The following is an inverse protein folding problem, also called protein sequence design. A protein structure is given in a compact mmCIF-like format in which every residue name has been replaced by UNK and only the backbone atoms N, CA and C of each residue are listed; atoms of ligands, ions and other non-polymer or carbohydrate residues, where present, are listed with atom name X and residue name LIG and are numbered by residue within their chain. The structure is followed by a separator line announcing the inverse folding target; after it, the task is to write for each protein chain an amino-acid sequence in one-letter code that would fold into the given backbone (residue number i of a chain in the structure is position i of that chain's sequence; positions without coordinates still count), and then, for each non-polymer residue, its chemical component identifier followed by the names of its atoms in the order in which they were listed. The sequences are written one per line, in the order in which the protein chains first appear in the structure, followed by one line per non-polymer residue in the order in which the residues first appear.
data_IF_439220754160
#
_entry.id   IF_439220754160
#
_cell.length_a   1.000
_cell.length_b   1.000
_cell.length_c   1.000
_cell.angle_alpha   90.00
_cell.angle_beta   90.00
_cell.angle_gamma   90.00
#
_symmetry.space_group_name_H-M   'P 1'
#
loop_
_entity.id
_entity.type
_entity.pdbx_description
1 polymer ?
#
# COMPACT_ATOMS: atom_id res chain seq x y z
N UNK A 1 -22.85 4.50 -37.80
CA UNK A 1 -21.74 4.15 -37.83
C UNK A 1 -20.94 3.98 -36.30
N UNK A 2 -19.76 3.40 -35.92
CA UNK A 2 -19.26 3.18 -34.42
C UNK A 2 -20.31 2.06 -33.78
N UNK A 3 -20.67 1.03 -33.78
CA UNK A 3 -20.91 0.16 -32.31
C UNK A 3 -20.61 -1.61 -33.29
N UNK A 4 -19.54 -2.15 -32.27
CA UNK A 4 -19.28 -3.38 -32.36
C UNK A 4 -18.58 -3.92 -31.06
N UNK A 5 -19.16 -4.60 -30.30
CA UNK A 5 -18.24 -5.48 -29.08
C UNK A 5 -17.68 -6.39 -29.52
N UNK A 6 -16.20 -6.54 -29.00
CA UNK A 6 -16.05 -8.04 -29.11
C UNK A 6 -15.16 -7.96 -27.91
N UNK A 7 -15.33 -9.20 -26.92
CA UNK A 7 -14.76 -10.24 -25.17
C UNK A 7 -13.60 -10.34 -25.36
N UNK A 8 -13.20 -10.27 -24.37
CA UNK A 8 -12.01 -10.90 -23.28
C UNK A 8 -11.97 -12.40 -23.31
N UNK A 9 -10.98 -12.48 -23.72
CA UNK A 9 -10.16 -14.32 -23.18
C UNK A 9 -9.26 -13.58 -21.71
N UNK A 10 -9.44 -14.19 -20.60
CA UNK A 10 -9.49 -14.25 -19.26
C UNK A 10 -7.92 -14.86 -18.83
N UNK A 11 -6.23 -14.68 -18.68
CA UNK A 11 -5.54 -15.43 -18.34
C UNK A 11 -4.30 -13.98 -17.56
N UNK A 12 -3.36 -14.65 -16.58
CA UNK A 12 -2.60 -14.07 -16.15
C UNK A 12 -3.55 -13.07 -15.32
N UNK A 13 -3.43 -13.86 -14.05
CA UNK A 13 -3.02 -12.87 -12.85
C UNK A 13 -2.19 -14.02 -12.07
N UNK A 14 -1.05 -12.99 -11.95
CA UNK A 14 0.04 -13.26 -11.16
C UNK A 14 1.55 -12.52 -10.99
N UNK A 15 1.24 -11.30 -10.93
CA UNK A 15 2.25 -10.04 -10.48
C UNK A 15 2.01 -8.94 -9.35
N UNK A 16 1.05 -9.17 -8.57
CA UNK A 16 2.01 -8.84 -6.88
C UNK A 16 2.74 -7.83 -7.21
N UNK A 17 2.20 -6.62 -6.64
CA UNK A 17 2.41 -6.58 -5.06
C UNK A 17 3.76 -6.65 -4.28
N UNK A 18 5.06 -6.07 -5.10
CA UNK A 18 6.09 -5.90 -4.47
C UNK A 18 6.90 -4.43 -4.47
N UNK A 19 6.34 -4.01 -5.24
CA UNK A 19 7.20 -2.37 -5.39
C UNK A 19 6.74 -0.93 -5.04
N UNK A 20 6.04 -1.52 -4.01
CA UNK A 20 5.49 -0.10 -3.01
C UNK A 20 5.39 -0.37 -1.87
N UNK A 21 6.21 -0.79 -1.25
CA UNK A 21 6.77 -1.29 0.43
C UNK A 21 8.39 -0.55 0.89
N UNK A 22 9.34 -0.41 -0.01
CA UNK A 22 10.56 -0.52 0.28
C UNK A 22 11.03 1.71 -0.26
N UNK A 23 10.12 2.26 0.07
CA UNK A 23 10.12 3.46 -0.22
C UNK A 23 9.82 4.84 1.28
N UNK A 24 9.75 4.23 2.55
CA UNK A 24 9.04 5.03 3.55
C UNK A 24 9.91 4.23 5.09
N UNK A 25 10.90 3.35 5.07
CA UNK A 25 11.56 3.43 6.32
C UNK A 25 13.40 3.66 6.16
N UNK A 26 13.26 4.92 5.73
CA UNK A 26 14.55 5.92 6.20
C UNK A 26 14.11 7.47 6.01
N UNK A 27 15.15 7.99 6.95
CA UNK A 27 14.80 9.17 7.68
C UNK A 27 13.85 9.42 8.59
N UNK A 28 13.92 8.12 9.24
CA UNK A 28 13.32 8.56 10.88
C UNK A 28 14.64 8.65 11.76
N UNK A 29 14.77 10.00 12.71
CA UNK A 29 15.20 10.51 13.81
C UNK A 29 16.55 10.56 13.08
N UNK A 30 17.56 12.17 13.57
CA UNK A 30 18.44 12.63 14.13
C UNK A 30 18.20 14.19 13.60
N UNK A 31 18.89 15.32 14.58
CA UNK A 31 19.05 15.29 15.89
C UNK A 31 18.29 16.67 16.34
N UNK A 32 18.37 17.01 18.24
CA UNK A 32 17.92 17.76 18.32
C UNK A 32 19.34 18.52 19.37
N UNK A 33 18.85 20.21 19.34
CA UNK A 33 19.40 21.16 20.11
C UNK A 33 20.79 21.05 20.08
N UNK A 34 21.58 22.24 20.34
CA UNK A 34 21.39 23.20 21.18
C UNK A 34 21.74 24.48 20.82
N UNK A 35 21.31 25.75 21.44
CA UNK A 35 21.92 26.84 21.36
C UNK A 35 22.43 27.94 22.68
N UNK A 36 23.17 28.67 22.49
CA UNK A 36 24.20 29.20 23.46
C UNK A 36 24.34 30.41 23.51
N UNK A 37 24.67 31.10 24.22
CA UNK A 37 24.97 32.47 23.97
C UNK A 37 24.47 34.02 24.55
N UNK A 38 24.84 35.07 24.93
CA UNK A 38 26.19 35.30 25.49
C UNK A 38 26.70 35.92 26.79
N UNK A 39 27.89 36.81 26.26
CA UNK A 39 28.11 37.69 27.74
C UNK A 39 29.91 38.01 28.12
N UNK A 40 29.88 39.23 28.79
CA UNK A 40 30.96 39.63 28.95
C UNK A 40 30.80 40.55 30.18
N UNK A 41 31.91 40.80 31.76
CA UNK A 41 32.60 41.85 31.67
C UNK A 41 33.83 41.15 32.15
N UNK A 42 35.11 42.06 32.35
CA UNK A 42 35.30 43.64 32.43
C UNK A 42 35.51 44.02 34.21
N UNK A 43 36.71 44.42 34.65
CA UNK A 43 37.58 45.64 35.19
C UNK A 43 37.45 45.22 36.94
N UNK A 44 38.37 45.68 37.18
CA UNK A 44 38.98 46.66 38.57
C UNK A 44 38.90 46.25 40.09
N UNK A 45 39.10 47.31 41.10
CA UNK A 45 40.45 47.37 41.42
C UNK A 45 40.33 47.85 43.09
N UNK A 46 41.86 47.41 43.56
CA UNK A 46 42.26 48.53 44.56
C UNK A 46 41.71 48.73 46.24
N UNK A 47 42.25 48.93 46.93
CA UNK A 47 42.43 49.90 48.16
C UNK A 47 43.05 49.58 49.63
N UNK A 48 43.27 50.14 50.75
CA UNK A 48 44.01 50.18 51.83
C UNK A 48 43.76 51.41 53.15
N UNK A 49 44.50 51.50 54.51
CA UNK A 49 44.78 51.97 55.31
C UNK A 49 44.15 52.92 56.10
N UNK A 50 44.55 53.37 57.04
CA UNK A 50 44.83 53.41 58.56
C UNK A 50 44.43 54.33 59.57
N UNK A 51 45.53 54.39 60.68
CA UNK A 51 45.14 54.66 62.44
C UNK A 51 46.61 56.18 62.75
N UNK A 52 46.45 57.12 63.86
CA UNK A 52 46.23 57.13 65.16
C UNK A 52 46.26 58.09 65.94
N UNK A 53 46.08 58.09 67.28
CA UNK A 53 46.84 58.58 68.59
C UNK A 53 46.99 60.43 68.68
N UNK A 54 47.32 61.02 70.12
CA UNK A 54 47.08 60.82 71.14
C UNK A 54 47.88 62.01 72.21
N UNK A 55 47.11 62.37 73.28
CA UNK A 55 48.04 62.84 74.82
C UNK A 55 48.38 64.67 74.48
N UNK A 56 48.54 65.17 75.78
CA UNK A 56 49.52 65.35 76.88
C UNK A 56 49.12 65.89 78.01
N UNK A 57 50.15 66.38 78.33
CA UNK A 57 50.11 66.98 80.22
C UNK A 57 51.36 68.35 80.55
N UNK A 58 51.09 68.98 81.17
CA UNK A 58 50.65 69.15 83.09
C UNK A 58 51.07 69.92 83.92
N UNK A 59 51.60 69.99 84.55
CA UNK A 59 52.61 70.19 86.28
C UNK A 59 52.69 72.04 87.09
N UNK A 60 52.98 72.10 88.26
CA UNK A 60 53.86 73.42 88.88
C UNK A 60 53.88 73.52 90.47
N UNK A 61 55.06 74.19 91.11
CA UNK A 61 54.46 74.08 92.50
C UNK A 61 56.36 74.47 92.92
N UNK A 62 56.35 75.58 93.55
CA UNK A 62 57.31 76.41 94.43
C UNK A 62 56.85 77.42 95.64
N UNK A 63 57.32 78.21 96.79
CA UNK A 63 58.99 77.80 97.28
C UNK A 63 58.42 79.05 98.61
N UNK A 64 59.69 79.09 99.72
CA UNK A 64 59.64 80.14 100.83
C UNK A 64 60.91 80.64 101.89
N UNK A 65 61.09 81.68 102.43
CA UNK A 65 62.09 81.92 102.99
C UNK A 65 62.67 82.51 104.19
N UNK A 66 63.79 82.35 104.63
CA UNK A 66 64.17 83.43 105.49
C UNK A 66 64.41 82.85 107.04
N UNK A 67 65.28 84.13 107.94
CA UNK A 67 66.56 83.44 108.66
C UNK A 67 66.41 83.93 110.00
N UNK A 68 67.37 83.84 110.62
CA UNK A 68 67.52 84.33 112.01
C UNK A 68 68.82 85.02 113.06
N UNK A 69 69.15 85.51 113.59
CA UNK A 69 69.68 86.36 114.82
C UNK A 69 71.11 85.43 114.90
N UNK A 70 72.46 86.27 115.35
CA UNK A 70 72.81 87.43 116.61
C UNK A 70 72.32 86.85 117.90
N UNK A 71 73.79 87.14 118.69
CA UNK A 71 74.08 87.32 120.09
C UNK A 71 75.57 87.03 120.41
N UNK A 72 76.33 88.40 120.99
CA UNK A 72 77.25 87.77 121.68
C UNK A 72 77.78 89.00 122.35
N UNK A 73 77.24 89.67 123.82
CA UNK A 73 77.56 91.12 124.44
C UNK A 73 77.56 90.25 125.77
N UNK A 74 77.96 89.50 126.89
CA UNK A 74 78.40 89.44 127.84
C UNK A 74 79.23 88.82 128.65
N UNK A 75 80.61 89.49 128.95
CA UNK A 75 82.17 88.85 129.51
C UNK A 75 83.17 89.54 130.04
N UNK A 76 82.40 90.66 129.97
CA UNK A 76 83.12 92.28 130.93
C UNK A 76 82.41 92.76 132.29
N UNK A 77 82.76 91.70 132.92
CA UNK A 77 82.06 92.26 134.65
C UNK A 77 83.52 91.21 135.41
N UNK A 78 84.74 91.75 135.59
CA UNK A 78 85.02 90.89 136.64
C UNK A 78 86.50 91.10 136.86
N UNK A 79 86.76 92.53 137.11
CA UNK A 79 87.86 93.10 137.56
C UNK A 79 87.65 94.13 138.41
N UNK A 80 86.44 94.13 139.14
CA UNK A 80 86.28 95.31 139.93
C UNK A 80 86.32 94.13 141.94
N UNK A 81 87.05 93.41 141.90
CA UNK A 81 86.81 93.07 143.30
C UNK A 81 88.54 92.56 144.11
N UNK A 82 88.99 93.20 143.40
CA UNK A 82 90.34 92.88 143.90
C UNK A 82 91.23 93.75 144.31
N UNK A 83 90.72 95.16 145.10
CA UNK A 83 91.28 96.24 145.58
C UNK A 83 90.85 96.60 146.87
N UNK A 84 89.90 96.03 147.93
CA UNK A 84 89.30 96.47 149.18
C UNK A 84 89.28 95.60 149.73
N UNK A 85 90.93 95.21 150.46
CA UNK A 85 90.90 93.93 151.39
C UNK A 85 91.91 94.25 153.03
N UNK A 86 92.10 94.90 153.14
CA UNK A 86 93.06 94.71 154.12
C UNK A 86 92.89 95.80 155.03
N UNK A 87 91.77 95.90 155.74
CA UNK A 87 91.51 96.06 157.47
C UNK A 87 89.85 95.35 157.40
N UNK A 88 89.56 93.66 157.30
CA UNK A 88 88.66 93.48 157.43
C UNK A 88 88.67 91.62 157.60
N UNK A 89 87.73 91.48 158.59
CA UNK A 89 87.34 89.83 158.96
C UNK A 89 87.29 89.32 157.84
N UNK A 90 88.26 87.97 157.83
CA UNK A 90 87.89 87.32 156.82
C UNK A 90 86.34 85.97 156.75
N UNK A 91 85.50 86.19 157.69
CA UNK A 91 84.22 85.36 157.97
C UNK A 91 83.05 86.41 156.94
N UNK A 92 83.57 87.87 157.30
CA UNK A 92 82.63 88.51 155.88
C UNK A 92 82.57 88.30 154.67
N UNK A 93 83.89 88.37 154.10
CA UNK A 93 84.40 88.13 153.32
C UNK A 93 84.21 86.47 152.92
N UNK A 94 83.92 85.48 153.55
CA UNK A 94 83.14 84.18 153.06
C UNK A 94 81.58 84.66 152.93
N UNK A 95 81.23 84.94 153.79
CA UNK A 95 79.48 85.20 153.76
C UNK A 95 78.94 86.36 152.69
N UNK A 96 80.10 87.07 152.01
CA UNK A 96 79.48 88.26 151.01
C UNK A 96 79.97 87.03 149.69
N UNK A 97 81.03 86.05 149.56
CA UNK A 97 81.03 85.08 148.70
C UNK A 97 80.33 83.95 148.59
N UNK A 98 79.63 83.56 149.72
CA UNK A 98 78.39 82.77 149.92
C UNK A 98 76.69 83.41 149.20
N UNK A 99 77.15 84.92 149.78
CA UNK A 99 75.81 85.04 149.32
C UNK A 99 75.42 85.60 147.67
N UNK A 100 77.11 85.58 147.11
CA UNK A 100 76.86 86.50 146.28
C UNK A 100 76.83 84.49 145.13
N UNK A 101 77.54 83.90 145.81
CA UNK A 101 77.21 82.40 144.92
C UNK A 101 75.55 81.80 145.30
N UNK A 102 74.68 82.18 146.24
CA UNK A 102 73.75 81.59 146.56
C UNK A 102 72.91 83.02 145.64
N UNK A 103 73.18 83.96 145.22
CA UNK A 103 72.57 84.48 144.05
C UNK A 103 72.21 84.08 142.99
N UNK A 104 73.82 84.03 142.69
CA UNK A 104 74.34 82.97 141.22
C UNK A 104 73.49 81.86 140.75
N UNK A 105 73.37 81.05 142.38
CA UNK A 105 72.74 79.87 141.87
C UNK A 105 70.98 80.69 141.92
N UNK A 106 70.30 80.93 142.38
CA UNK A 106 69.00 81.27 142.58
C UNK A 106 69.11 81.97 140.52
N UNK A 107 69.67 82.98 140.74
CA UNK A 107 69.31 83.49 139.57
C UNK A 107 69.74 82.20 138.00
N UNK A 108 70.71 81.57 137.95
CA UNK A 108 70.70 80.24 137.07
C UNK A 108 69.78 79.37 137.41
N UNK A 109 69.02 79.27 138.34
CA UNK A 109 68.11 78.12 138.43
C UNK A 109 66.73 78.65 138.49
N UNK A 110 66.51 79.97 138.28
CA UNK A 110 65.45 80.97 137.62
C UNK A 110 65.57 80.88 136.36
N UNK A 111 67.28 81.12 135.76
CA UNK A 111 66.80 80.50 133.89
C UNK A 111 66.84 79.67 133.75
N UNK A 112 67.36 78.48 134.65
CA UNK A 112 67.00 77.25 134.12
C UNK A 112 65.23 76.90 134.18
N UNK A 113 64.55 77.29 135.25
CA UNK A 113 63.08 77.07 135.55
C UNK A 113 62.46 78.22 133.73
N UNK A 114 63.31 79.05 133.52
CA UNK A 114 62.60 80.15 132.50
C UNK A 114 62.74 79.23 131.56
N UNK A 115 63.89 78.91 131.21
CA UNK A 115 64.17 77.79 129.65
C UNK A 115 63.32 76.73 129.58
N UNK A 116 63.15 76.04 131.03
CA UNK A 116 62.35 74.92 130.91
C UNK A 116 60.76 75.29 130.75
N UNK A 117 60.30 76.23 131.22
CA UNK A 117 58.95 76.73 131.04
C UNK A 117 59.11 77.05 129.05
N UNK A 118 59.90 77.92 128.73
CA UNK A 118 60.24 78.16 127.01
C UNK A 118 60.06 76.79 126.30
N UNK A 119 61.00 75.73 126.80
CA UNK A 119 60.97 74.78 126.50
C UNK A 119 59.94 73.63 126.29
N UNK A 120 58.95 73.77 127.46
CA UNK A 120 57.76 73.04 127.94
C UNK A 120 56.89 74.18 126.36
N UNK A 121 56.45 75.25 126.16
CA UNK A 121 56.20 75.98 125.30
C UNK A 121 56.49 75.26 123.54
N UNK A 122 57.93 74.98 123.34
CA UNK A 122 58.11 74.87 122.41
C UNK A 122 57.92 73.65 122.02
N UNK A 123 57.83 72.46 122.89
CA UNK A 123 57.41 71.37 122.73
C UNK A 123 56.22 70.93 122.55
N UNK A 124 55.03 72.06 123.46
CA UNK A 124 53.53 72.02 123.19
C UNK A 124 53.19 72.65 121.46
N UNK A 125 54.18 73.65 121.21
CA UNK A 125 53.76 74.11 119.81
C UNK A 125 54.15 73.22 118.64
N UNK A 126 55.40 72.33 118.82
CA UNK A 126 55.63 71.60 117.94
C UNK A 126 54.76 70.51 117.49
N UNK A 127 54.45 70.10 118.98
CA UNK A 127 52.99 68.95 118.78
C UNK A 127 51.54 69.46 118.00
N UNK A 128 51.43 71.37 118.10
CA UNK A 128 50.04 71.17 117.86
C UNK A 128 50.75 71.48 116.15
N UNK A 129 51.80 71.87 115.93
CA UNK A 129 52.22 71.77 114.67
C UNK A 129 52.44 70.57 113.78
N UNK A 130 52.67 69.75 114.62
CA UNK A 130 52.89 68.19 113.81
C UNK A 130 51.15 67.67 113.60
N UNK A 131 50.47 68.29 114.68
CA UNK A 131 48.78 67.94 114.69
C UNK A 131 48.23 68.74 113.58
N UNK A 132 48.56 69.80 113.17
CA UNK A 132 48.56 70.60 112.42
C UNK A 132 48.58 69.78 111.10
N UNK A 133 50.15 69.24 110.42
CA UNK A 133 50.40 69.28 109.62
C UNK A 133 49.56 67.76 108.78
N UNK A 134 49.20 66.65 110.48
CA UNK A 134 48.63 65.69 110.24
C UNK A 134 46.78 65.84 109.27
N UNK A 135 46.48 66.85 110.10
CA UNK A 135 45.46 66.93 109.36
C UNK A 135 45.01 67.63 108.13
N UNK A 136 46.29 68.86 107.67
CA UNK A 136 46.72 69.06 106.34
C UNK A 136 46.96 67.93 105.53
N UNK A 137 47.49 67.29 105.76
CA UNK A 137 47.72 66.24 104.93
C UNK A 137 46.75 64.95 104.77
N UNK A 138 46.15 64.64 105.50
CA UNK A 138 44.58 64.04 105.75
C UNK A 138 43.63 64.90 104.88
N UNK A 139 43.40 65.84 104.53
CA UNK A 139 42.61 66.62 103.84
C UNK A 139 42.73 67.31 102.67
N UNK A 140 44.46 67.63 102.82
CA UNK A 140 44.98 67.11 100.91
C UNK A 140 44.40 65.75 100.13
N UNK A 141 44.68 64.71 101.07
CA UNK A 141 45.17 63.44 100.14
C UNK A 141 43.24 63.15 100.19
N UNK A 142 42.33 63.58 100.93
CA UNK A 142 40.85 63.86 100.78
C UNK A 142 40.53 64.27 99.43
N UNK A 143 41.03 65.60 99.26
CA UNK A 143 40.76 66.36 98.55
C UNK A 143 41.62 65.87 96.83
N UNK A 144 42.74 65.17 97.15
CA UNK A 144 43.23 64.55 95.99
C UNK A 144 42.31 63.50 95.30
N UNK A 145 41.78 62.23 96.75
CA UNK A 145 41.03 61.31 96.28
C UNK A 145 39.78 61.82 95.61
N UNK A 146 39.17 63.01 96.06
CA UNK A 146 37.99 63.67 95.30
C UNK A 146 38.44 64.09 93.78
N UNK A 147 39.50 64.48 93.64
CA UNK A 147 39.94 65.24 92.15
C UNK A 147 40.30 63.82 91.09
N UNK A 148 41.00 63.08 91.90
CA UNK A 148 40.79 61.62 91.34
C UNK A 148 40.00 61.06 90.83
N UNK A 149 38.79 61.25 91.76
CA UNK A 149 36.87 60.34 91.07
C UNK A 149 36.60 61.09 90.72
N UNK A 150 36.76 62.42 90.43
CA UNK A 150 36.02 63.29 89.63
C UNK A 150 36.60 63.39 87.87
N UNK A 151 38.25 63.42 88.21
CA UNK A 151 39.05 63.16 86.68
C UNK A 151 38.20 61.64 86.33
N UNK A 152 38.23 60.54 86.94
CA UNK A 152 37.96 59.30 86.50
C UNK A 152 36.24 59.33 85.98
N UNK A 153 35.62 60.40 86.58
CA UNK A 153 34.09 60.60 86.48
C UNK A 153 34.10 61.40 85.00
N UNK A 154 34.35 62.40 84.80
CA UNK A 154 34.63 62.96 83.92
C UNK A 154 35.13 62.35 82.47
N UNK A 155 36.41 61.55 82.65
CA UNK A 155 36.77 60.80 81.36
C UNK A 155 35.65 59.78 80.99
N UNK A 156 35.45 58.97 81.78
CA UNK A 156 34.31 58.04 81.50
C UNK A 156 33.00 58.98 81.09
N UNK A 157 32.66 60.13 81.17
CA UNK A 157 31.83 60.30 80.51
C UNK A 157 32.03 61.23 79.25
N UNK A 158 33.19 61.59 79.07
CA UNK A 158 33.86 62.07 77.49
C UNK A 158 33.62 61.23 77.08
N UNK A 159 34.52 59.67 77.03
CA UNK A 159 34.23 58.51 76.51
C UNK A 159 32.88 57.76 76.03
N UNK A 160 31.70 58.11 77.29
CA UNK A 160 30.41 57.93 76.69
C UNK A 160 30.07 58.90 75.23
N UNK A 161 30.07 60.16 75.37
CA UNK A 161 29.99 60.83 74.62
C UNK A 161 30.66 61.11 73.10
N UNK A 162 31.82 60.39 73.09
CA UNK A 162 32.51 59.80 72.14
C UNK A 162 32.12 58.45 71.13
N UNK A 163 31.46 57.74 72.23
CA UNK A 163 30.85 56.58 71.73
C UNK A 163 29.52 57.02 70.99
N UNK A 164 28.59 57.69 72.07
CA UNK A 164 27.15 58.50 71.10
C UNK A 164 27.38 59.17 70.40
N UNK A 165 28.52 59.59 70.01
CA UNK A 165 28.61 61.01 69.08
C UNK A 165 29.41 59.92 67.61
N UNK A 166 29.99 58.96 67.98
CA UNK A 166 29.58 57.31 66.51
C UNK A 166 28.91 57.08 66.42
N UNK A 167 27.90 56.68 67.79
CA UNK A 167 26.76 56.14 67.26
C UNK A 167 25.60 56.84 66.31
N UNK A 168 25.80 58.36 66.54
CA UNK A 168 25.22 59.01 66.03
C UNK A 168 25.17 59.26 63.94
N UNK A 169 26.76 58.90 63.95
CA UNK A 169 27.11 59.19 62.63
C UNK A 169 26.87 57.85 62.04
N UNK A 170 26.94 56.66 62.82
CA UNK A 170 26.47 55.06 62.26
C UNK A 170 25.05 55.23 61.88
N UNK A 171 24.19 56.49 62.59
CA UNK A 171 22.44 56.19 62.00
C UNK A 171 22.19 57.38 61.27
N UNK A 172 23.49 58.36 61.12
CA UNK A 172 22.92 59.14 60.08
C UNK A 172 23.64 58.74 58.38
N UNK A 173 24.39 57.96 58.42
CA UNK A 173 25.00 57.04 57.63
C UNK A 173 24.07 56.07 56.85
N UNK A 174 23.35 54.81 57.69
CA UNK A 174 22.05 54.02 57.65
C UNK A 174 21.11 55.51 57.32
N UNK A 175 20.83 56.32 57.79
CA UNK A 175 19.49 57.13 57.26
C UNK A 175 20.21 57.33 55.85
N UNK A 176 20.76 57.90 55.26
CA UNK A 176 21.49 58.18 53.68
C UNK A 176 21.17 57.12 53.55
N UNK A 177 21.57 55.82 53.67
CA UNK A 177 21.96 55.27 52.69
C UNK A 177 20.24 54.15 52.01
N UNK A 178 19.40 54.27 53.50
CA UNK A 178 18.22 54.17 53.25
C UNK A 178 17.23 55.44 52.61
N UNK A 179 17.72 55.87 52.38
CA UNK A 179 16.80 57.51 51.39
C UNK A 179 17.38 57.21 50.32
N UNK A 180 18.47 56.64 49.68
CA UNK A 180 18.80 56.27 48.27
C UNK A 180 18.58 55.28 48.01
N UNK A 181 18.32 54.02 48.74
CA UNK A 181 17.22 52.47 48.41
C UNK A 181 16.07 53.33 48.09
N UNK A 182 15.13 53.74 49.30
CA UNK A 182 14.28 54.07 48.52
C UNK A 182 13.89 55.15 47.30
N UNK A 183 14.94 55.76 47.37
CA UNK A 183 14.28 56.70 46.13
C UNK A 183 15.26 55.78 44.48
N UNK A 184 15.84 54.81 45.02
CA UNK A 184 16.22 53.86 43.77
C UNK A 184 15.15 52.99 43.40
N UNK A 185 14.72 52.45 44.30
CA UNK A 185 12.93 51.63 44.52
C UNK A 185 11.62 52.48 43.77
N UNK A 186 11.90 53.57 44.33
CA UNK A 186 10.83 54.48 43.50
C UNK A 186 11.11 54.98 41.97
N UNK A 187 12.23 55.09 41.58
CA UNK A 187 12.80 55.00 40.23
C UNK A 187 12.36 53.53 39.08
N UNK A 188 12.91 52.31 39.61
CA UNK A 188 12.44 51.10 39.46
C UNK A 188 11.02 51.21 39.19
N UNK A 189 10.20 51.29 40.35
CA UNK A 189 8.32 51.57 40.29
C UNK A 189 8.05 52.73 39.19
N UNK A 190 8.76 53.35 39.30
CA UNK A 190 7.84 54.20 37.49
C UNK A 190 8.45 53.64 36.39
N UNK A 191 9.59 52.87 36.09
CA UNK A 191 10.04 52.42 34.82
C UNK A 191 9.24 51.42 34.72
N UNK A 192 8.72 50.08 35.95
CA UNK A 192 7.74 49.02 35.74
C UNK A 192 6.08 50.02 35.50
N UNK A 193 5.99 50.64 36.45
CA UNK A 193 4.78 51.62 35.59
C UNK A 193 4.86 51.92 33.97
N UNK A 194 5.80 52.51 33.79
CA UNK A 194 5.70 52.41 32.72
C UNK A 194 5.82 51.19 31.22
N UNK A 195 6.42 50.75 31.60
CA UNK A 195 6.78 49.04 30.82
C UNK A 195 4.77 48.61 30.74
N UNK A 196 4.29 48.42 32.08
CA UNK A 196 3.47 48.28 32.40
C UNK A 196 2.04 48.47 31.31
N UNK A 197 2.15 50.02 31.08
CA UNK A 197 1.39 50.52 30.16
C UNK A 197 1.86 50.23 28.72
N UNK A 198 2.97 50.58 28.55
CA UNK A 198 3.61 50.15 27.24
C UNK A 198 2.63 48.33 26.68
N UNK A 199 2.89 47.47 27.18
CA UNK A 199 2.78 46.07 27.33
C UNK A 199 1.06 46.62 27.17
N UNK A 200 0.16 46.87 28.39
CA UNK A 200 -1.14 47.25 27.98
C UNK A 200 -1.88 47.59 26.99
N UNK A 201 -1.00 48.58 26.25
CA UNK A 201 -1.43 49.47 24.88
C UNK A 201 -1.42 48.02 23.78
N UNK A 202 0.03 47.71 23.76
CA UNK A 202 0.70 46.10 22.89
C UNK A 202 -0.58 45.43 22.50
N UNK A 203 -0.84 44.76 23.85
CA UNK A 203 -1.92 43.99 24.08
C UNK A 203 -3.65 44.32 23.20
N UNK A 204 -3.55 45.83 23.80
CA UNK A 204 -4.91 46.05 23.15
C UNK A 204 -4.84 45.80 21.66
N UNK A 205 -3.53 46.79 20.79
CA UNK A 205 -3.31 46.28 19.62
C UNK A 205 -3.60 45.39 18.98
N UNK A 206 -3.10 44.32 19.44
CA UNK A 206 -2.96 43.17 19.30
C UNK A 206 -4.26 42.60 19.25
N UNK A 207 -5.21 42.49 20.02
CA UNK A 207 -6.84 42.42 20.32
C UNK A 207 -7.78 43.23 18.70
N UNK A 208 -7.30 44.51 19.10
CA UNK A 208 -7.85 45.39 17.83
C UNK A 208 -7.74 44.30 15.87
N UNK A 209 -5.83 44.16 16.22
CA UNK A 209 -5.48 43.34 15.13
C UNK A 209 -6.34 41.87 14.63
N UNK A 210 -6.46 40.87 16.23
CA UNK A 210 -7.56 39.37 15.94
C UNK A 210 -8.86 40.08 15.73
N UNK A 211 -9.37 40.84 15.77
CA UNK A 211 -10.43 41.36 15.52
C UNK A 211 -10.82 41.50 14.08
N UNK A 212 -10.05 42.74 13.94
CA UNK A 212 -10.04 42.75 12.11
C UNK A 212 -9.66 41.66 11.45
N UNK A 213 -8.83 40.65 12.00
CA UNK A 213 -8.51 39.81 11.39
C UNK A 213 -9.91 38.21 11.35
N UNK A 214 -10.87 38.06 12.20
CA UNK A 214 -11.59 37.83 12.53
C UNK A 214 -12.90 37.55 11.94
N UNK A 215 -12.67 39.40 11.63
CA UNK A 215 -14.07 40.03 10.52
C UNK A 215 -13.57 39.71 9.42
N UNK A 216 -12.48 39.58 8.65
CA UNK A 216 -11.87 39.49 6.93
C UNK A 216 -12.10 37.81 7.46
N UNK A 217 -12.22 37.10 8.06
CA UNK A 217 -12.66 35.52 8.48
C UNK A 217 -13.79 35.63 7.98
N UNK A 218 -14.79 35.89 8.84
CA UNK A 218 -16.02 35.94 8.71
C UNK A 218 -16.83 36.18 7.69
N UNK A 219 -16.23 37.73 6.60
CA UNK A 219 -16.37 37.92 5.36
C UNK A 219 -16.06 37.13 4.37
N UNK A 220 -14.90 36.07 4.25
CA UNK A 220 -14.19 35.46 3.27
C UNK A 220 -15.38 34.36 3.68
N UNK A 221 -15.80 33.63 4.39
CA UNK A 221 -16.44 32.56 4.73
C UNK A 221 -18.03 32.89 4.16
N UNK A 222 -18.26 34.24 4.04
CA UNK A 222 -20.12 34.21 3.49
C UNK A 222 -19.95 34.47 2.31
N UNK A 223 -18.71 35.06 1.64
CA UNK A 223 -18.56 35.21 0.39
C UNK A 223 -18.15 33.36 -0.35
N UNK A 224 -17.43 32.69 0.70
CA UNK A 224 -17.37 31.43 -0.05
C UNK A 224 -18.83 30.63 0.05
N UNK A 225 -19.36 31.05 0.96
CA UNK A 225 -20.86 29.96 1.15
C UNK A 225 -22.00 30.86 0.03
N UNK A 226 -21.75 31.77 -0.51
CA UNK A 226 -22.83 32.34 -1.39
C UNK A 226 -22.05 31.83 -2.84
N UNK A 227 -21.02 31.69 -3.25
CA UNK A 227 -20.33 31.72 -4.47
C UNK A 227 -20.82 29.63 -4.25
N UNK A 228 -20.59 29.14 -3.18
CA UNK A 228 -21.13 27.79 -3.21
C UNK A 228 -22.59 27.26 -3.49
N UNK A 229 -23.33 28.49 -3.17
CA UNK A 229 -24.71 28.35 -3.51
C UNK A 229 -25.37 29.27 -4.88
N UNK A 230 -24.12 29.50 -5.43
CA UNK A 230 -23.95 29.78 -6.90
C UNK A 230 -24.24 28.68 -7.75
N UNK A 231 -22.61 28.43 -7.48
CA UNK A 231 -22.72 26.97 -8.39
C UNK A 231 -22.72 25.72 -8.02
N UNK A 232 -23.97 25.32 -6.87
CA UNK A 232 -25.28 24.69 -6.81
C UNK A 232 -26.22 24.87 -7.35
N UNK A 233 -26.77 26.31 -7.77
CA UNK A 233 -27.74 27.05 -8.58
C UNK A 233 -27.65 26.69 -9.63
N UNK A 234 -26.63 26.62 -10.09
CA UNK A 234 -25.91 26.27 -11.67
C UNK A 234 -25.67 25.06 -12.13
N UNK A 235 -25.22 24.00 -11.38
CA UNK A 235 -25.45 22.47 -11.57
C UNK A 235 -27.06 22.06 -11.86
N UNK A 236 -27.88 22.84 -11.01
CA UNK A 236 -28.63 22.23 -10.73
C UNK A 236 -29.42 22.72 -12.65
N UNK A 237 -29.41 24.14 -13.04
CA UNK A 237 -29.76 24.37 -14.06
C UNK A 237 -29.32 23.80 -15.33
N UNK A 238 -27.98 23.30 -15.03
CA UNK A 238 -27.20 23.03 -16.41
C UNK A 238 -27.66 21.31 -16.22
N UNK A 239 -27.72 20.45 -15.03
CA UNK A 239 -28.72 19.26 -14.98
C UNK A 239 -30.04 18.95 -15.96
N UNK A 240 -31.06 20.44 -15.49
CA UNK A 240 -32.33 20.17 -16.06
C UNK A 240 -31.97 20.48 -17.51
N UNK A 241 -31.40 21.42 -17.69
CA UNK A 241 -30.98 21.26 -19.37
C UNK A 241 -30.74 20.32 -20.00
N UNK A 242 -29.69 19.76 -19.68
CA UNK A 242 -29.36 18.40 -20.10
C UNK A 242 -30.04 16.85 -20.48
N UNK A 243 -30.84 17.23 -19.03
CA UNK A 243 -32.14 16.46 -19.15
C UNK A 243 -33.31 16.74 -20.76
N UNK A 244 -33.82 17.78 -20.28
CA UNK A 244 -34.54 18.22 -21.29
C UNK A 244 -33.18 17.65 -22.70
N UNK A 245 -32.70 18.45 -22.77
CA UNK A 245 -31.83 17.67 -24.50
C UNK A 245 -31.39 16.49 -24.57
N UNK A 246 -31.94 15.35 -23.58
CA UNK A 246 -32.06 13.97 -23.90
C UNK A 246 -33.42 13.68 -23.98
N UNK A 247 -34.36 14.02 -23.31
CA UNK A 247 -35.00 13.97 -23.46
C UNK A 247 -35.45 14.28 -25.30
N UNK A 248 -35.63 15.36 -25.63
CA UNK A 248 -35.32 15.77 -26.88
C UNK A 248 -34.92 15.40 -27.86
N UNK A 249 -33.83 14.40 -27.52
CA UNK A 249 -32.84 13.56 -28.19
C UNK A 249 -33.82 12.13 -28.61
N UNK A 250 -34.16 11.72 -27.78
CA UNK A 250 -35.06 10.43 -27.40
C UNK A 250 -36.46 10.59 -28.40
N UNK A 251 -36.98 11.64 -28.14
CA UNK A 251 -38.14 12.00 -28.89
C UNK A 251 -37.65 12.23 -30.64
N UNK A 252 -36.87 12.58 -31.40
CA UNK A 252 -36.14 13.07 -32.36
C UNK A 252 -35.74 11.26 -33.04
N UNK A 253 -35.12 10.32 -31.79
CA UNK A 253 -34.64 9.44 -32.54
C UNK A 253 -36.09 8.58 -33.16
N UNK A 254 -36.94 8.77 -31.84
CA UNK A 254 -38.35 7.71 -32.39
C UNK A 254 -39.15 8.57 -33.41
N UNK A 255 -39.04 9.49 -33.58
CA UNK A 255 -39.44 10.17 -34.60
C UNK A 255 -38.92 9.84 -36.13
N UNK A 256 -37.49 9.77 -35.80
CA UNK A 256 -37.02 9.31 -37.25
C UNK A 256 -37.22 7.59 -37.24
N UNK A 257 -37.36 7.06 -36.10
CA UNK A 257 -37.43 5.34 -36.42
C UNK A 257 -38.91 5.34 -37.26
N UNK A 258 -40.08 6.17 -36.23
CA UNK A 258 -41.50 5.90 -36.64
C UNK A 258 -41.00 6.51 -38.46
N UNK A 259 -40.19 7.15 -38.90
CA UNK A 259 -40.24 7.52 -40.17
C UNK A 259 -39.35 6.97 -41.31
N UNK A 260 -38.48 6.06 -40.48
CA UNK A 260 -37.77 4.72 -41.21
C UNK A 260 -38.63 3.07 -41.87
N UNK A 261 -39.92 3.34 -40.34
CA UNK A 261 -40.52 2.46 -40.94
C UNK A 261 -41.71 2.45 -41.59
N UNK A 262 -42.02 3.19 -41.84
CA UNK A 262 -43.66 3.89 -42.66
C UNK A 262 -42.36 4.12 -44.03
N UNK A 263 -41.34 4.04 -44.30
CA UNK A 263 -40.82 4.23 -45.44
C UNK A 263 -40.60 2.89 -45.77
N UNK A 264 -40.18 1.82 -45.01
CA UNK A 264 -39.81 0.47 -45.50
C UNK A 264 -41.43 -0.11 -45.85
N UNK A 265 -42.41 0.02 -45.05
CA UNK A 265 -43.47 -0.17 -45.39
C UNK A 265 -44.24 0.18 -46.50
N UNK A 266 -44.29 1.94 -46.83
CA UNK A 266 -44.24 2.01 -48.09
C UNK A 266 -43.72 1.43 -49.42
N UNK A 267 -42.02 1.17 -49.13
CA UNK A 267 -41.30 0.61 -49.95
C UNK A 267 -41.96 -1.00 -50.41
N UNK A 268 -42.07 -1.52 -49.29
CA UNK A 268 -42.38 -3.34 -49.40
C UNK A 268 -44.26 -3.10 -50.51
N UNK A 269 -45.06 -2.05 -49.86
CA UNK A 269 -45.74 -2.07 -50.38
C UNK A 269 -46.08 -1.27 -52.33
N UNK A 270 -45.13 -0.56 -52.03
CA UNK A 270 -45.15 -0.13 -53.95
C UNK A 270 -44.29 -1.60 -54.74
N UNK A 271 -43.57 -2.24 -53.71
CA UNK A 271 -43.08 -3.09 -54.36
C UNK A 271 -43.79 -4.56 -54.76
N UNK A 272 -45.16 -4.80 -53.98
CA UNK A 272 -45.61 -5.74 -53.98
C UNK A 272 -46.91 -5.41 -54.99
N UNK A 273 -47.43 -3.97 -55.05
CA UNK A 273 -48.43 -3.32 -56.65
C UNK A 273 -47.65 -3.71 -57.41
N UNK A 274 -46.11 -3.07 -57.54
CA UNK A 274 -46.05 -3.09 -58.84
C UNK A 274 -45.54 -4.62 -59.38
N UNK A 275 -45.41 -5.81 -58.58
CA UNK A 275 -45.59 -7.13 -58.76
C UNK A 275 -46.68 -7.50 -58.97
N UNK A 276 -48.10 -7.07 -58.57
CA UNK A 276 -49.13 -7.44 -58.26
C UNK A 276 -49.71 -7.14 -59.89
N UNK A 277 -49.53 -5.77 -60.11
CA UNK A 277 -49.51 -5.46 -61.74
C UNK A 277 -49.07 -5.71 -62.72
N UNK A 278 -47.51 -5.92 -62.64
CA UNK A 278 -46.95 -7.16 -63.49
C UNK A 278 -46.79 -8.31 -63.51
N UNK A 279 -47.85 -9.30 -62.78
CA UNK A 279 -48.24 -10.49 -62.84
C UNK A 279 -49.79 -10.41 -63.41
N UNK A 280 -50.86 -9.15 -62.90
CA UNK A 280 -51.98 -9.16 -63.80
C UNK A 280 -51.88 -9.07 -65.25
N UNK A 281 -50.61 -8.06 -66.10
CA UNK A 281 -50.74 -7.69 -67.16
C UNK A 281 -49.88 -8.94 -67.71
N UNK A 282 -48.92 -9.91 -67.39
CA UNK A 282 -48.64 -10.75 -67.59
C UNK A 282 -49.49 -11.92 -67.86
N UNK A 283 -50.51 -11.77 -66.94
CA UNK A 283 -51.56 -13.53 -66.89
C UNK A 283 -52.48 -13.31 -68.02
N UNK A 284 -52.32 -12.38 -68.77
CA UNK A 284 -53.17 -12.73 -70.42
C UNK A 284 -52.25 -13.46 -70.82
N UNK A 285 -50.48 -13.80 -71.22
CA UNK A 285 -49.85 -13.93 -71.99
C UNK A 285 -49.90 -15.43 -70.95
N UNK A 286 -49.55 -15.26 -70.31
CA UNK A 286 -49.54 -17.13 -69.15
C UNK A 286 -51.11 -17.58 -69.66
N UNK A 287 -52.30 -17.05 -69.47
CA UNK A 287 -53.43 -17.89 -69.70
C UNK A 287 -53.43 -18.46 -70.88
N UNK A 288 -52.77 -17.50 -72.26
CA UNK A 288 -52.90 -18.20 -73.59
C UNK A 288 -51.57 -19.16 -73.70
N UNK A 289 -50.43 -18.96 -73.17
CA UNK A 289 -49.28 -19.88 -73.16
C UNK A 289 -50.27 -21.25 -72.45
N UNK A 290 -50.79 -21.12 -71.16
CA UNK A 290 -51.57 -22.60 -70.24
C UNK A 290 -52.39 -23.04 -71.34
N UNK A 291 -53.65 -22.57 -72.16
CA UNK A 291 -54.25 -23.02 -73.28
C UNK A 291 -53.40 -23.31 -74.21
N UNK A 292 -52.09 -23.46 -74.72
CA UNK A 292 -51.25 -23.62 -76.02
C UNK A 292 -50.61 -24.90 -75.42
N UNK A 293 -50.36 -25.04 -74.08
CA UNK A 293 -49.74 -26.37 -73.43
C UNK A 293 -50.58 -27.29 -73.21
N UNK A 294 -52.08 -26.69 -72.54
CA UNK A 294 -52.95 -27.86 -72.75
C UNK A 294 -53.65 -28.26 -74.28
N UNK A 295 -53.47 -27.34 -75.50
CA UNK A 295 -53.75 -27.87 -76.39
C UNK A 295 -52.67 -29.13 -76.99
N UNK A 296 -51.05 -28.46 -76.75
CA UNK A 296 -50.04 -29.51 -77.30
C UNK A 296 -50.27 -31.08 -76.29
N UNK A 297 -50.35 -30.75 -74.95
CA UNK A 297 -50.39 -32.05 -74.07
C UNK A 297 -51.49 -32.77 -74.63
N UNK A 298 -53.09 -32.19 -74.64
CA UNK A 298 -54.17 -32.96 -74.99
C UNK A 298 -53.73 -33.40 -77.14
N UNK A 299 -52.73 -32.61 -77.32
CA UNK A 299 -52.30 -33.46 -78.91
C UNK A 299 -51.23 -34.55 -79.15
N UNK A 300 -50.08 -34.06 -78.16
CA UNK A 300 -49.66 -35.56 -77.72
C UNK A 300 -50.31 -36.30 -77.21
N UNK A 301 -51.13 -36.61 -76.20
CA UNK A 301 -51.97 -37.47 -75.16
C UNK A 301 -52.64 -37.91 -76.66
N UNK A 302 -53.47 -37.71 -77.38
CA UNK A 302 -54.56 -37.96 -78.56
C UNK A 302 -53.18 -38.81 -79.49
N UNK A 303 -52.39 -37.79 -80.33
CA UNK A 303 -51.65 -38.60 -80.61
C UNK A 303 -50.53 -40.01 -80.36
N UNK A 304 -50.43 -40.18 -79.26
CA UNK A 304 -49.67 -41.66 -78.23
C UNK A 304 -50.68 -42.53 -77.85
N UNK A 305 -52.30 -42.22 -77.88
CA UNK A 305 -53.43 -42.94 -77.77
C UNK A 305 -53.57 -43.20 -79.28
N UNK A 306 -53.98 -42.64 -79.83
CA UNK A 306 -54.07 -43.34 -81.86
C UNK A 306 -52.71 -43.82 -82.17
N UNK A 307 -51.53 -43.50 -81.60
CA UNK A 307 -50.33 -44.81 -82.25
C UNK A 307 -50.32 -46.26 -80.88
N UNK A 308 -50.69 -45.66 -79.96
CA UNK A 308 -50.82 -47.02 -78.98
C UNK A 308 -52.06 -48.08 -79.54
N UNK A 309 -53.11 -47.27 -80.33
CA UNK A 309 -53.97 -47.78 -80.86
C UNK A 309 -54.34 -48.92 -81.92
N UNK A 310 -53.03 -48.10 -82.41
CA UNK A 310 -52.34 -48.19 -84.23
C UNK A 310 -51.51 -50.12 -83.93
N UNK A 311 -50.63 -49.55 -82.69
CA UNK A 311 -49.70 -50.89 -81.89
C UNK A 311 -50.70 -51.69 -81.48
N UNK A 312 -51.38 -51.69 -80.87
CA UNK A 312 -52.55 -52.63 -80.12
C UNK A 312 -52.96 -53.49 -81.45
N UNK A 313 -53.81 -52.77 -82.32
CA UNK A 313 -54.44 -53.29 -83.06
C UNK A 313 -53.78 -54.50 -84.40
N UNK A 314 -52.30 -53.76 -84.47
CA UNK A 314 -51.53 -54.42 -85.11
C UNK A 314 -50.71 -55.68 -84.43
N UNK A 315 -50.53 -55.43 -82.77
CA UNK A 315 -50.32 -56.55 -81.96
C UNK A 315 -51.65 -57.42 -81.94
N UNK A 316 -52.14 -57.21 -81.89
CA UNK A 316 -53.64 -58.26 -81.34
C UNK A 316 -53.86 -58.42 -82.89
N UNK A 317 -53.50 -58.47 -84.15
CA UNK A 317 -53.71 -59.09 -85.75
C UNK A 317 -52.45 -60.06 -85.09
N UNK A 318 -51.10 -59.79 -84.99
CA UNK A 318 -50.12 -61.11 -84.86
C UNK A 318 -50.57 -61.61 -83.84
N UNK A 319 -51.15 -61.39 -82.65
CA UNK A 319 -51.81 -62.37 -81.78
C UNK A 319 -52.46 -63.02 -82.11
N UNK A 320 -53.56 -62.87 -83.29
CA UNK A 320 -54.52 -63.79 -83.59
C UNK A 320 -53.46 -64.85 -84.62
N UNK A 321 -52.72 -64.16 -85.20
CA UNK A 321 -52.00 -65.10 -86.29
C UNK A 321 -50.81 -66.29 -85.22
N UNK A 322 -50.41 -65.11 -83.95
CA UNK A 322 -49.66 -66.64 -82.99
C UNK A 322 -50.76 -67.83 -82.40
N UNK A 323 -51.78 -67.42 -82.33
CA UNK A 323 -53.25 -67.91 -81.90
C UNK A 323 -53.49 -69.38 -82.96
N UNK A 324 -53.59 -68.93 -84.30
CA UNK A 324 -54.15 -69.35 -85.29
C UNK A 324 -52.85 -70.75 -85.78
N UNK A 325 -51.60 -70.24 -85.47
CA UNK A 325 -50.44 -70.77 -86.37
C UNK A 325 -49.43 -71.87 -85.49
N UNK A 326 -49.47 -71.33 -84.07
CA UNK A 326 -48.54 -71.68 -82.91
C UNK A 326 -47.45 -71.40 -82.91
N UNK A 327 -46.91 -69.86 -83.87
CA UNK A 327 -45.72 -69.40 -84.33
C UNK A 327 -46.00 -68.39 -82.89
N UNK A 328 -44.50 -68.41 -82.09
CA UNK A 328 -44.58 -67.26 -81.18
C UNK A 328 -43.97 -66.07 -81.14
N UNK A 329 -43.13 -66.22 -82.03
CA UNK A 329 -42.01 -65.19 -83.15
C UNK A 329 -42.73 -64.23 -83.68
N UNK A 330 -42.81 -63.58 -83.85
CA UNK A 330 -43.14 -62.40 -85.07
C UNK A 330 -42.38 -62.45 -86.21
N UNK A 331 -41.64 -62.51 -85.95
CA UNK A 331 -39.98 -62.92 -86.91
C UNK A 331 -40.46 -64.13 -87.70
N UNK A 332 -40.62 -64.96 -87.08
CA UNK A 332 -41.11 -66.12 -87.96
C UNK A 332 -42.24 -66.43 -88.09
N UNK A 333 -43.51 -65.87 -88.10
CA UNK A 333 -44.54 -65.59 -88.94
C UNK A 333 -44.30 -64.80 -89.99
N UNK A 334 -43.60 -63.67 -89.61
CA UNK A 334 -43.29 -63.05 -91.22
C UNK A 334 -42.29 -63.79 -91.97
N UNK A 335 -40.96 -64.15 -91.75
CA UNK A 335 -40.55 -65.23 -92.45
C UNK A 335 -41.34 -66.43 -92.72
N UNK A 336 -42.53 -67.35 -92.25
CA UNK A 336 -43.05 -68.40 -93.02
C UNK A 336 -43.78 -67.94 -93.49
N UNK A 337 -44.66 -66.83 -93.58
CA UNK A 337 -45.66 -66.14 -94.46
C UNK A 337 -44.96 -66.02 -95.71
N UNK A 338 -43.64 -64.88 -95.69
CA UNK A 338 -42.81 -64.79 -97.01
C UNK A 338 -42.40 -65.81 -97.67
N UNK A 339 -42.18 -67.21 -96.71
CA UNK A 339 -41.32 -68.01 -97.67
C UNK A 339 -42.49 -69.48 -97.62
N UNK A 340 -43.54 -69.27 -97.60
CA UNK A 340 -44.64 -70.40 -97.18
C UNK A 340 -44.77 -70.87 -99.21
N UNK A 341 -44.82 -69.77 -99.75
CA UNK A 341 -44.66 -69.97 -101.28
C UNK A 341 -43.95 -70.91 -101.97
N UNK A 342 -42.56 -70.32 -101.41
CA UNK A 342 -41.32 -71.61 -101.59
C UNK A 342 -41.13 -72.62 -101.20
N UNK A 343 -41.59 -72.97 -100.19
CA UNK A 343 -41.63 -73.96 -98.88
C UNK A 343 -42.25 -75.51 -99.79
N UNK A 344 -43.93 -74.45 -99.68
CA UNK A 344 -45.36 -75.29 -100.55
C UNK A 344 -44.63 -75.63 -102.09
N UNK A 345 -43.91 -74.92 -102.61
CA UNK A 345 -43.14 -74.99 -104.15
C UNK A 345 -42.37 -76.38 -103.75
N UNK A 346 -41.00 -76.36 -102.74
CA UNK A 346 -40.41 -77.69 -102.50
C UNK A 346 -41.15 -79.02 -102.27
N UNK A 347 -42.20 -78.34 -101.26
CA UNK A 347 -42.83 -79.89 -100.93
C UNK A 347 -43.75 -80.45 -102.10
N UNK A 348 -43.92 -79.68 -103.02
CA UNK A 348 -44.48 -80.51 -104.52
C UNK A 348 -43.73 -80.63 -105.14
N UNK A 349 -42.58 -80.33 -105.50
CA UNK A 349 -41.58 -81.23 -105.93
C UNK A 349 -40.75 -82.49 -105.27
N UNK A 350 -40.76 -82.40 -104.15
CA UNK A 350 -40.56 -83.56 -103.09
C UNK A 350 -41.87 -84.67 -103.31
N UNK A 351 -43.07 -84.29 -103.62
CA UNK A 351 -44.23 -84.89 -103.99
C UNK A 351 -44.18 -85.75 -105.29
N UNK A 352 -43.59 -85.10 -106.22
CA UNK A 352 -43.24 -85.38 -107.71
C UNK A 352 -42.28 -86.38 -107.59
N UNK A 353 -41.46 -86.07 -107.05
CA UNK A 353 -39.78 -87.38 -106.72
C UNK A 353 -40.46 -88.13 -106.08
N UNK A 354 -41.65 -88.29 -105.23
CA UNK A 354 -41.59 -89.71 -104.23
C UNK A 354 -42.77 -90.27 -105.67
N UNK A 355 -43.67 -89.83 -106.31
CA UNK A 355 -44.18 -90.28 -107.53
C UNK A 355 -43.16 -91.20 -108.02
N UNK A 356 -42.32 -90.52 -108.95
CA UNK A 356 -41.59 -91.10 -109.63
C UNK A 356 -40.70 -92.22 -109.03
N UNK A 357 -40.65 -92.51 -107.58
CA UNK A 357 -39.91 -93.47 -106.65
C UNK A 357 -40.72 -94.14 -106.74
N UNK A 358 -42.12 -94.40 -106.74
CA UNK A 358 -43.35 -95.32 -106.76
C UNK A 358 -43.37 -95.72 -107.99
N UNK A 359 -43.23 -95.25 -108.98
CA UNK A 359 -43.03 -95.34 -110.42
C UNK A 359 -41.99 -96.49 -110.77
N UNK A 360 -41.14 -96.42 -110.38
CA UNK A 360 -39.61 -97.19 -110.52
C UNK A 360 -39.60 -98.77 -109.57
N UNK A 361 -40.45 -98.99 -108.45
CA UNK A 361 -40.98 -99.54 -107.93
C UNK A 361 -41.94 -100.33 -108.39
N UNK A 362 -42.94 -99.87 -109.45
CA UNK A 362 -43.89 -101.01 -110.06
C UNK A 362 -43.08 -101.62 -111.03
N UNK A 363 -42.20 -100.77 -111.25
CA UNK A 363 -41.61 -101.19 -112.52
C UNK A 363 -40.83 -102.33 -112.39
N UNK A 364 -40.08 -102.60 -111.07
CA UNK A 364 -39.47 -103.53 -110.57
C UNK A 364 -40.36 -104.55 -109.90
N UNK A 365 -41.58 -104.20 -109.50
CA UNK A 365 -42.88 -105.58 -109.27
C UNK A 365 -42.61 -106.19 -109.92
N UNK A 366 -43.05 -105.27 -111.75
CA UNK A 366 -43.58 -106.19 -112.86
C UNK A 366 -42.50 -107.16 -113.19
N UNK A 367 -41.28 -106.84 -112.69
CA UNK A 367 -39.82 -108.43 -113.20
C UNK A 367 -40.07 -109.28 -112.20
N UNK A 368 -40.25 -109.07 -111.23
CA UNK A 368 -40.51 -110.02 -110.23
C UNK A 368 -41.38 -111.20 -110.45
N UNK A 369 -42.63 -110.22 -110.77
CA UNK A 369 -43.40 -111.38 -110.88
C UNK A 369 -43.83 -112.43 -112.68
N UNK A 370 -42.59 -111.95 -113.10
CA UNK A 370 -42.28 -113.16 -113.90
C UNK A 370 -41.52 -114.18 -113.72
N UNK A 371 -40.42 -114.03 -112.49
CA UNK A 371 -39.78 -115.11 -112.23
C UNK A 371 -40.59 -116.19 -110.83
N UNK A 372 -41.51 -115.59 -110.42
CA UNK A 372 -42.14 -116.24 -109.51
C UNK A 372 -43.08 -117.73 -109.58
N UNK A 373 -43.43 -117.20 -110.42
CA UNK A 373 -44.01 -118.94 -111.60
C UNK A 373 -43.26 -120.06 -111.96
N UNK A 374 -41.74 -120.20 -112.08
CA UNK A 374 -41.08 -120.64 -112.24
C UNK A 374 -39.94 -121.01 -110.92
N UNK A 375 -40.31 -120.52 -110.15
CA UNK A 375 -39.49 -120.92 -108.77
C UNK A 375 -39.94 -121.24 -107.60
N UNK A 376 -41.48 -121.78 -107.30
CA UNK A 376 -41.93 -122.50 -106.40
C UNK A 376 -41.83 -123.47 -106.72
N UNK A 377 -40.27 -124.23 -106.38
CA UNK A 377 -39.95 -125.43 -106.93
C UNK A 377 -38.41 -125.70 -105.87
N UNK A 378 -38.12 -124.97 -104.56
CA UNK A 378 -37.67 -125.69 -103.84
C UNK A 378 -36.57 -124.33 -102.84
N UNK A 379 -37.26 -124.41 -101.51
CA UNK A 379 -36.17 -124.51 -100.50
C UNK A 379 -35.00 -122.51 -99.97
N UNK A 380 -35.42 -122.40 -98.77
CA UNK A 380 -35.19 -121.97 -97.39
C UNK A 380 -33.30 -121.64 -96.89
N UNK A 381 -33.06 -120.82 -95.67
CA UNK A 381 -32.75 -120.47 -94.49
C UNK A 381 -31.09 -120.83 -94.38
N UNK A 382 -30.11 -120.56 -93.03
CA UNK A 382 -30.96 -119.53 -91.38
C UNK A 382 -29.44 -119.05 -90.93
N UNK A 383 -29.26 -118.09 -89.80
CA UNK A 383 -28.73 -117.66 -88.79
C UNK A 383 -27.26 -117.24 -88.25
N UNK A 384 -27.21 -116.73 -87.23
CA UNK A 384 -26.27 -117.00 -85.93
C UNK A 384 -24.27 -115.77 -85.59
N UNK A 385 -25.13 -115.72 -84.47
CA UNK A 385 -23.69 -114.89 -83.68
C UNK A 385 -23.30 -113.40 -82.96
N UNK A 386 -22.37 -112.99 -82.17
CA UNK A 386 -22.22 -112.46 -80.62
C UNK A 386 -20.88 -111.57 -80.36
N UNK A 387 -20.64 -110.84 -79.86
CA UNK A 387 -19.78 -110.37 -79.00
C UNK A 387 -19.24 -108.54 -78.10
N UNK A 388 -18.31 -108.25 -77.14
CA UNK A 388 -18.76 -106.90 -76.92
C UNK A 388 -17.59 -106.48 -75.71
N UNK A 389 -17.45 -107.14 -75.03
CA UNK A 389 -17.19 -106.30 -73.29
C UNK A 389 -15.71 -105.23 -73.51
N UNK A 390 -14.63 -105.72 -74.60
CA UNK A 390 -13.40 -104.86 -74.58
C UNK A 390 -13.85 -103.45 -75.04
N UNK A 391 -15.01 -103.02 -75.52
CA UNK A 391 -15.27 -101.69 -75.75
C UNK A 391 -15.37 -100.51 -74.99
N UNK A 392 -16.30 -101.25 -73.86
CA UNK A 392 -16.34 -100.29 -72.50
C UNK A 392 -14.94 -99.47 -71.86
N UNK A 393 -13.75 -100.42 -71.71
CA UNK A 393 -12.62 -99.83 -70.75
C UNK A 393 -11.91 -99.30 -71.69
N UNK A 394 -11.67 -98.74 -73.12
CA UNK A 394 -11.06 -98.00 -73.99
C UNK A 394 -12.29 -96.71 -74.19
N UNK A 395 -13.29 -96.84 -73.79
CA UNK A 395 -14.42 -95.64 -73.41
C UNK A 395 -13.87 -94.81 -72.61
N UNK A 396 -14.11 -95.37 -71.11
CA UNK A 396 -13.48 -94.86 -70.31
C UNK A 396 -12.21 -94.12 -70.17
N UNK A 397 -11.07 -94.96 -70.39
CA UNK A 397 -9.62 -94.29 -69.97
C UNK A 397 -9.79 -92.80 -71.39
N UNK A 398 -10.54 -92.93 -72.65
CA UNK A 398 -10.73 -91.99 -73.34
C UNK A 398 -11.63 -90.56 -72.49
N UNK A 399 -12.24 -91.19 -71.78
CA UNK A 399 -12.75 -90.00 -71.54
C UNK A 399 -11.54 -88.92 -70.35
N UNK A 400 -11.27 -90.17 -68.90
CA UNK A 400 -10.52 -89.70 -68.07
C UNK A 400 -9.02 -88.80 -68.60
N UNK A 401 -8.65 -88.91 -69.90
CA UNK A 401 -7.78 -88.16 -70.90
C UNK A 401 -8.19 -86.88 -71.19
N UNK A 402 -9.25 -86.96 -71.24
CA UNK A 402 -9.64 -85.57 -71.50
C UNK A 402 -9.86 -84.65 -70.02
N UNK A 403 -10.38 -84.94 -68.91
CA UNK A 403 -10.47 -84.34 -67.64
C UNK A 403 -9.29 -83.90 -67.25
N UNK A 404 -8.06 -84.87 -67.53
CA UNK A 404 -6.73 -84.33 -66.91
C UNK A 404 -6.29 -83.17 -67.90
N UNK A 405 -6.68 -82.86 -69.23
CA UNK A 405 -6.29 -82.12 -70.29
C UNK A 405 -7.08 -80.61 -69.53
N UNK A 406 -8.42 -80.60 -68.70
CA UNK A 406 -8.91 -79.70 -68.80
C UNK A 406 -8.07 -79.11 -67.03
N UNK A 407 -7.28 -80.31 -66.21
CA UNK A 407 -6.90 -79.91 -64.93
C UNK A 407 -8.05 -80.19 -64.19
N UNK A 408 -8.94 -80.94 -64.34
CA UNK A 408 -10.11 -81.16 -63.22
C UNK A 408 -10.16 -82.73 -62.59
N UNK A 409 -9.36 -83.56 -63.01
CA UNK A 409 -9.01 -84.91 -62.47
C UNK A 409 -7.36 -84.99 -62.49
N UNK A 410 -6.90 -85.80 -62.00
CA UNK A 410 -5.56 -86.67 -61.57
C UNK A 410 -6.18 -88.09 -62.04
N UNK A 411 -4.27 -88.48 -62.75
CA UNK A 411 -4.41 -89.86 -63.36
C UNK A 411 -5.05 -90.79 -62.30
N UNK A 412 -6.41 -91.42 -62.78
CA UNK A 412 -6.79 -92.94 -62.42
C UNK A 412 -6.09 -94.24 -63.15
N UNK A 413 -5.94 -95.42 -62.49
CA UNK A 413 -5.27 -96.27 -62.96
C UNK A 413 -6.53 -97.50 -63.38
N UNK A 414 -7.02 -97.60 -64.49
CA UNK A 414 -8.02 -99.16 -64.76
C UNK A 414 -7.59 -100.46 -65.09
N UNK A 415 -6.17 -100.81 -64.31
CA UNK A 415 -6.03 -102.15 -63.99
C UNK A 415 -6.62 -102.97 -63.11
N UNK A 416 -7.24 -102.38 -62.34
CA UNK A 416 -8.09 -102.95 -60.76
C UNK A 416 -9.48 -103.63 -61.14
N UNK A 417 -10.10 -104.87 -61.11
CA UNK A 417 -11.21 -104.87 -61.33
C UNK A 417 -12.44 -103.77 -60.54
N UNK A 418 -11.75 -103.30 -59.80
CA UNK A 418 -13.14 -102.98 -59.07
C UNK A 418 -13.02 -101.26 -58.97
N UNK A 419 -11.72 -100.83 -60.06
CA UNK A 419 -11.82 -99.15 -60.46
C UNK A 419 -13.04 -98.67 -61.42
N UNK A 420 -13.54 -99.06 -62.33
CA UNK A 420 -14.61 -98.82 -63.59
C UNK A 420 -15.69 -98.12 -62.76
N UNK A 421 -16.18 -98.95 -61.60
CA UNK A 421 -17.43 -98.33 -60.95
C UNK A 421 -17.42 -97.28 -60.49
N UNK A 422 -16.72 -97.00 -59.23
CA UNK A 422 -15.85 -96.49 -58.76
C UNK A 422 -15.40 -94.74 -59.01
N UNK A 423 -14.60 -95.05 -60.42
CA UNK A 423 -14.45 -94.09 -61.70
C UNK A 423 -15.83 -93.27 -61.41
N UNK A 424 -16.53 -93.99 -62.63
CA UNK A 424 -18.01 -93.67 -62.90
C UNK A 424 -18.46 -92.64 -61.84
N UNK A 425 -18.33 -93.63 -60.73
CA UNK A 425 -19.19 -92.49 -59.11
C UNK A 425 -18.14 -90.86 -59.23
N UNK A 426 -17.04 -91.45 -59.11
CA UNK A 426 -16.20 -90.07 -58.73
C UNK A 426 -16.28 -89.08 -59.72
N UNK A 427 -17.01 -89.55 -61.26
CA UNK A 427 -16.72 -88.44 -62.34
C UNK A 427 -18.11 -87.63 -62.06
N UNK A 428 -19.01 -88.66 -61.56
CA UNK A 428 -20.62 -88.48 -61.48
C UNK A 428 -20.69 -87.20 -60.11
N UNK A 429 -19.87 -87.31 -59.38
CA UNK A 429 -20.04 -86.41 -57.55
C UNK A 429 -19.08 -85.04 -57.66
N UNK A 430 -17.49 -85.58 -58.41
CA UNK A 430 -16.76 -84.50 -58.92
C UNK A 430 -16.54 -83.68 -59.45
N UNK A 431 -16.64 -84.11 -60.80
CA UNK A 431 -15.81 -83.93 -62.32
C UNK A 431 -17.12 -83.59 -63.03
N UNK A 432 -18.36 -83.62 -63.02
CA UNK A 432 -19.65 -82.76 -63.75
C UNK A 432 -19.72 -81.50 -63.22
N UNK A 433 -19.82 -81.77 -61.81
CA UNK A 433 -20.28 -80.41 -61.03
C UNK A 433 -19.40 -79.25 -61.71
N UNK A 434 -17.95 -79.69 -61.41
CA UNK A 434 -17.09 -78.71 -61.60
C UNK A 434 -16.84 -77.93 -63.23
N UNK A 435 -17.44 -78.76 -64.00
CA UNK A 435 -17.53 -78.38 -65.34
C UNK A 435 -18.64 -77.55 -65.81
N UNK A 436 -20.02 -77.87 -65.05
CA UNK A 436 -21.05 -77.17 -64.82
C UNK A 436 -20.86 -75.29 -63.99
N UNK A 437 -19.96 -75.63 -63.54
CA UNK A 437 -19.05 -74.24 -62.76
C UNK A 437 -18.58 -73.27 -63.85
N UNK A 438 -18.06 -73.94 -64.87
CA UNK A 438 -16.94 -73.11 -65.68
C UNK A 438 -17.78 -72.42 -66.60
N UNK A 439 -18.99 -72.77 -66.97
CA UNK A 439 -20.06 -72.21 -67.83
C UNK A 439 -20.53 -70.61 -67.83
N UNK A 440 -20.33 -69.65 -68.16
CA UNK A 440 -20.13 -68.01 -67.88
C UNK A 440 -22.17 -67.42 -68.18
N UNK A 441 -22.64 -67.49 -67.03
CA UNK A 441 -24.23 -67.23 -67.01
C UNK A 441 -24.43 -65.94 -67.70
N UNK A 442 -25.25 -65.72 -69.25
CA UNK A 442 -24.96 -64.90 -70.34
C UNK A 442 -26.25 -64.47 -70.29
N UNK A 443 -26.67 -63.70 -69.27
CA UNK A 443 -27.99 -62.81 -69.09
C UNK A 443 -27.30 -61.56 -68.26
N UNK A 444 -27.09 -60.34 -69.21
CA UNK A 444 -27.87 -58.90 -69.60
C UNK A 444 -27.76 -58.25 -68.00
N UNK A 445 -27.73 -57.37 -67.82
CA UNK A 445 -26.77 -55.76 -68.44
C UNK A 445 -27.97 -55.46 -69.45
N UNK A 446 -29.19 -54.49 -68.46
CA UNK A 446 -29.66 -53.88 -68.97
C UNK A 446 -30.59 -52.47 -69.03
N UNK A 447 -30.02 -51.96 -67.26
CA UNK A 447 -30.79 -50.81 -66.85
C UNK A 447 -29.80 -49.57 -66.19
N UNK A 448 -29.12 -48.62 -66.93
CA UNK A 448 -28.34 -47.47 -66.61
C UNK A 448 -27.84 -46.69 -67.67
#
# INVERSE_FOLDING_TARGET
MASSYRLVPISILCTSLVTLALFRCVLSQCTRFVAFGPSAPVEGTDSSLTNATSLQEADGCKGAKAPMKKDAASLQQLDSFTRAATQSDPMTKVEQLLSSLRKRFDDVHAEVKRRGEEFARYKEGIRQADSAEHQITSDRDRVRQRTEELTQSLTALSKRVADAAHTKKTYLHVLQRTKQEKDMVRQKNLLLQSKLRALGLELKDGHRALEKQRTKKCRATCELNELEQGLARERLVREQGFKGIKEATVLKKAAVEKRYVRLAEWQKSVVANAAAVALSASSGKWRRMLCIEKLIANFLQKSNVNNVEKWQYTEDTFQKIREATGLVDVMEIVSKFLNRDSENQKLKQLAVEAERNLEALDAHAQSWNRGLHSYDARCSLPEHSLEGAEEAKRCAASINAKLMQLGLEGAYDFNADASLECYCQHLQEQSIPALFALLPDTKKQSQS
#
